data_IF_684107225293
#
_entry.id   IF_684107225293
#
_cell.length_a   1.000
_cell.length_b   1.000
_cell.length_c   1.000
_cell.angle_alpha   90.00
_cell.angle_beta   90.00
_cell.angle_gamma   90.00
#
_symmetry.space_group_name_H-M   'P 1'
#
loop_
_entity.id
_entity.type
_entity.pdbx_description
1 polymer ?
#
# COMPACT_ATOMS: atom_id res chain seq x y z
N UNK A 1 -18.08 10.53 -14.35
CA UNK A 1 -18.72 9.75 -13.32
C UNK A 1 -17.46 9.10 -13.04
N UNK A 2 -17.18 10.11 -11.76
CA UNK A 2 -16.52 9.77 -10.41
C UNK A 2 -17.19 8.78 -9.87
N UNK A 3 -16.47 7.29 -9.67
CA UNK A 3 -17.15 6.23 -8.84
C UNK A 3 -16.44 6.47 -7.88
N UNK A 4 -17.89 6.96 -6.49
CA UNK A 4 -17.09 7.24 -5.63
C UNK A 4 -17.02 6.07 -4.71
N UNK A 5 -15.76 5.50 -4.24
CA UNK A 5 -15.00 4.65 -4.12
C UNK A 5 -14.97 4.31 -3.12
N UNK A 6 -14.88 5.41 -2.05
CA UNK A 6 -15.24 5.46 -0.31
C UNK A 6 -16.80 5.34 0.26
N UNK A 7 -17.32 6.15 -0.73
CA UNK A 7 -19.00 5.66 -0.05
C UNK A 7 -19.43 4.17 0.39
N UNK A 8 -20.05 4.14 1.63
CA UNK A 8 -20.59 3.14 1.93
C UNK A 8 -20.65 1.85 1.29
N UNK A 9 -21.09 1.65 0.09
CA UNK A 9 -21.82 0.44 -0.66
C UNK A 9 -21.30 0.67 -1.79
N UNK A 10 -19.71 1.21 -2.31
CA UNK A 10 -19.40 0.87 -3.43
C UNK A 10 -18.58 -0.93 -3.09
N UNK A 11 -18.34 -1.20 -2.38
CA UNK A 11 -17.28 -2.44 -2.04
C UNK A 11 -18.38 -3.86 -1.32
N UNK A 12 -19.37 -3.28 -0.73
CA UNK A 12 -20.02 -3.92 0.09
C UNK A 12 -19.17 -4.52 1.47
N UNK A 13 -17.90 -4.04 2.11
CA UNK A 13 -17.08 -4.04 2.98
C UNK A 13 -17.14 -2.75 3.80
N UNK A 14 -17.88 -2.30 5.08
CA UNK A 14 -17.84 -1.26 5.91
C UNK A 14 -16.97 -1.10 6.60
N UNK A 15 -15.97 -2.41 6.72
CA UNK A 15 -14.97 -2.46 7.85
C UNK A 15 -13.75 -2.20 7.77
N UNK A 16 -13.21 -1.35 6.91
CA UNK A 16 -12.06 -0.96 6.19
C UNK A 16 -11.82 0.78 5.63
N UNK A 17 -12.34 1.02 6.33
CA UNK A 17 -11.83 2.80 5.70
C UNK A 17 -10.28 3.20 5.89
N UNK A 18 -9.90 4.05 5.27
CA UNK A 18 -9.11 4.46 5.14
C UNK A 18 -8.98 5.79 6.29
N UNK A 19 -7.88 6.10 7.10
CA UNK A 19 -7.72 7.62 7.94
C UNK A 19 -8.34 8.61 7.68
N UNK A 20 -8.97 9.62 8.04
CA UNK A 20 -9.68 10.28 7.08
C UNK A 20 -8.98 11.03 6.58
N UNK A 21 -8.00 11.94 6.71
CA UNK A 21 -7.47 12.61 5.71
C UNK A 21 -6.75 11.70 4.52
N UNK A 22 -6.87 10.43 4.28
CA UNK A 22 -6.24 10.11 3.31
C UNK A 22 -7.52 9.50 2.43
N UNK A 23 -8.98 9.98 2.71
CA UNK A 23 -9.76 9.00 1.97
C UNK A 23 -9.79 9.89 0.43
N UNK A 24 -10.02 11.37 0.66
CA UNK A 24 -10.04 11.76 -1.13
C UNK A 24 -8.15 11.15 -2.31
N UNK A 25 -7.04 10.94 -1.40
CA UNK A 25 -6.50 11.03 -2.37
C UNK A 25 -6.14 9.33 -2.28
N UNK A 26 -6.64 8.62 -1.34
CA UNK A 26 -6.36 7.25 -1.98
C UNK A 26 -7.68 6.80 -2.97
N UNK A 27 -9.04 7.72 -3.18
CA UNK A 27 -9.86 7.84 -4.26
C UNK A 27 -9.29 8.28 -5.67
N UNK A 28 -8.98 9.46 -5.77
CA UNK A 28 -8.19 9.80 -6.85
C UNK A 28 -7.01 9.13 -7.29
N UNK A 29 -6.34 8.13 -6.47
CA UNK A 29 -5.66 7.17 -6.75
C UNK A 29 -5.70 5.76 -7.31
N UNK A 30 -7.38 5.06 -6.88
CA UNK A 30 -8.03 4.45 -6.93
C UNK A 30 -8.33 4.33 -8.68
N UNK A 31 -8.93 6.11 -9.24
CA UNK A 31 -9.43 6.58 -9.96
C UNK A 31 -8.56 6.30 -11.51
N UNK A 32 -7.24 6.84 -10.71
CA UNK A 32 -6.19 7.22 -12.20
C UNK A 32 -6.17 5.57 -12.46
N UNK A 33 -5.60 4.54 -11.29
CA UNK A 33 -6.12 3.17 -11.58
C UNK A 33 -6.67 2.74 -12.27
N UNK A 34 -7.98 2.82 -11.88
CA UNK A 34 -9.14 2.04 -13.02
C UNK A 34 -9.30 2.89 -14.40
N UNK A 35 -8.84 4.36 -14.61
CA UNK A 35 -8.07 4.67 -15.98
C UNK A 35 -7.02 4.35 -16.79
N UNK A 36 -6.50 3.80 -16.34
CA UNK A 36 -5.15 3.07 -16.56
C UNK A 36 -5.02 1.15 -17.22
N UNK A 37 -6.71 0.94 -16.88
CA UNK A 37 -7.19 -0.56 -17.27
C UNK A 37 -7.17 -1.40 -16.33
N UNK A 38 -6.54 -0.75 -15.08
CA UNK A 38 -6.77 -2.29 -13.73
C UNK A 38 -7.91 -2.54 -13.28
N UNK A 39 -8.25 -4.31 -12.93
CA UNK A 39 -9.71 -4.21 -12.94
C UNK A 39 -10.12 -3.99 -11.46
N UNK A 40 -11.20 -4.39 -11.40
CA UNK A 40 -11.53 -3.45 -9.95
C UNK A 40 -11.71 -4.46 -8.90
N UNK A 41 -11.54 -5.97 -9.07
CA UNK A 41 -10.67 -6.80 -7.63
C UNK A 41 -9.56 -6.71 -7.20
N UNK A 42 -8.23 -5.65 -8.72
CA UNK A 42 -7.12 -5.39 -7.97
C UNK A 42 -7.10 -4.08 -7.24
N UNK A 43 -8.15 -3.15 -7.80
CA UNK A 43 -8.41 -1.92 -7.29
C UNK A 43 -8.91 -2.34 -5.61
N UNK A 44 -10.15 -3.04 -5.50
CA UNK A 44 -10.30 -3.59 -4.36
C UNK A 44 -9.11 -3.95 -3.08
N UNK A 45 -8.68 -5.03 -3.73
CA UNK A 45 -7.15 -5.48 -2.92
C UNK A 45 -6.05 -3.90 -2.70
N UNK A 46 -5.73 -3.42 -3.73
CA UNK A 46 -5.14 -2.32 -3.24
C UNK A 46 -5.51 -0.87 -1.90
N UNK A 47 -7.14 -1.02 -2.21
CA UNK A 47 -7.86 -0.15 -1.46
C UNK A 47 -7.48 -0.77 0.05
N UNK A 48 -7.62 -1.92 -0.10
CA UNK A 48 -7.85 -2.80 1.86
C UNK A 48 -6.40 -2.52 1.93
N UNK A 49 -4.90 -2.59 1.00
CA UNK A 49 -3.26 -2.38 1.91
C UNK A 49 -3.67 -1.18 2.08
N UNK A 50 -3.60 -0.04 1.34
CA UNK A 50 -3.47 1.43 1.80
C UNK A 50 -4.59 1.93 2.79
N UNK A 51 -5.53 1.43 2.72
CA UNK A 51 -6.39 1.59 4.22
C UNK A 51 -6.30 1.10 5.50
N UNK A 52 -5.93 -0.42 5.74
CA UNK A 52 -4.99 -1.05 6.51
C UNK A 52 -3.90 -0.03 6.79
N UNK A 53 -2.78 0.57 6.04
CA UNK A 53 -1.58 0.80 5.98
C UNK A 53 -1.65 2.17 6.89
N UNK A 54 -2.75 3.27 6.25
CA UNK A 54 -3.50 4.29 6.62
C UNK A 54 -3.62 4.24 8.33
N UNK A 55 -4.39 3.32 8.62
CA UNK A 55 -4.67 2.85 9.92
C UNK A 55 -3.71 2.76 11.14
N UNK A 56 -2.66 2.09 10.85
CA UNK A 56 -1.38 1.49 11.37
C UNK A 56 -0.26 2.13 11.41
N UNK A 57 -0.37 3.75 10.41
CA UNK A 57 0.65 4.50 10.44
C UNK A 57 0.06 5.59 11.35
N UNK A 58 -0.68 5.73 10.98
CA UNK A 58 -1.78 6.85 11.88
C UNK A 58 -1.19 7.79 11.78
N UNK A 59 -0.68 8.68 10.40
CA UNK A 59 -0.11 10.04 10.04
C UNK A 59 -0.92 10.21 8.77
N UNK A 60 -0.54 11.32 8.21
CA UNK A 60 -0.89 12.23 7.31
C UNK A 60 -0.09 11.58 6.35
N UNK A 61 -0.11 11.94 4.78
CA UNK A 61 0.08 11.48 4.18
C UNK A 61 1.63 12.11 3.66
N UNK A 62 2.10 13.63 3.93
CA UNK A 62 2.87 14.06 3.87
C UNK A 62 4.11 13.80 5.37
N UNK A 63 3.39 13.41 6.40
CA UNK A 63 4.11 13.01 7.77
C UNK A 63 4.80 11.76 7.60
N UNK A 64 4.41 10.66 6.41
CA UNK A 64 4.63 9.32 6.99
C UNK A 64 6.40 8.84 6.56
N UNK A 65 7.12 8.52 7.56
CA UNK A 65 8.11 8.40 7.21
C UNK A 65 8.83 6.71 7.43
N UNK A 66 9.58 6.34 6.94
CA UNK A 66 10.74 5.56 6.68
C UNK A 66 10.18 4.79 8.37
N UNK A 67 10.85 4.93 9.26
CA UNK A 67 10.28 4.52 10.43
C UNK A 67 9.31 3.79 10.85
N UNK A 68 8.11 4.86 10.07
CA UNK A 68 6.72 4.62 10.23
C UNK A 68 6.16 3.18 9.55
N UNK A 69 7.21 3.37 7.94
CA UNK A 69 6.72 2.23 6.81
C UNK A 69 7.20 0.85 7.89
N UNK A 70 8.40 0.87 8.54
CA UNK A 70 9.34 -0.27 9.37
C UNK A 70 7.91 -0.60 10.28
N UNK A 71 7.65 0.39 11.29
CA UNK A 71 6.84 -0.14 11.93
C UNK A 71 5.50 -1.23 11.68
N UNK A 72 4.64 -0.62 10.67
CA UNK A 72 3.67 -1.09 10.02
C UNK A 72 4.43 -2.33 9.64
N UNK A 73 5.46 -2.81 9.08
CA UNK A 73 6.06 -3.87 8.52
C UNK A 73 6.12 -5.07 9.97
N UNK A 74 6.53 -4.64 11.33
CA UNK A 74 7.06 -5.72 12.06
C UNK A 74 5.35 -5.38 13.14
N UNK A 75 4.87 -4.89 13.07
CA UNK A 75 3.42 -4.79 13.62
C UNK A 75 2.66 -5.62 13.07
N UNK A 76 2.94 -6.01 11.67
CA UNK A 76 1.40 -7.11 11.04
C UNK A 76 2.27 -8.43 11.10
N UNK A 77 1.94 -9.34 11.80
CA UNK A 77 2.09 -10.90 11.62
C UNK A 77 1.75 -11.17 10.11
N UNK A 78 2.38 -10.48 9.00
CA UNK A 78 2.40 -10.90 8.13
C UNK A 78 3.63 -11.95 7.48
N UNK A 79 2.92 -13.15 6.04
CA UNK A 79 4.43 -13.35 5.98
C UNK A 79 4.97 -12.94 5.25
N UNK A 80 6.46 -13.04 4.33
CA UNK A 80 7.42 -12.72 3.32
C UNK A 80 6.49 -12.16 2.44
N UNK A 81 5.78 -12.77 1.90
CA UNK A 81 4.98 -12.43 0.41
C UNK A 81 4.20 -11.49 0.37
N UNK A 82 3.24 -11.39 1.85
CA UNK A 82 2.49 -10.39 1.89
C UNK A 82 2.95 -9.29 2.37
N UNK A 83 4.01 -9.32 3.34
CA UNK A 83 5.00 -7.80 3.32
C UNK A 83 5.76 -7.31 2.23
N UNK A 84 5.82 -8.05 1.23
CA UNK A 84 6.31 -8.00 -0.32
C UNK A 84 5.41 -7.24 -1.05
N UNK A 85 4.16 -7.65 -1.10
CA UNK A 85 3.04 -7.31 -1.70
C UNK A 85 2.58 -5.99 -1.26
N UNK A 86 2.39 -5.68 -0.42
CA UNK A 86 1.96 -4.39 0.75
C UNK A 86 2.94 -3.49 0.39
N UNK A 87 4.59 -3.94 0.14
CA UNK A 87 5.56 -2.83 0.26
C UNK A 87 5.35 -2.48 -1.50
N UNK A 88 5.26 -2.93 -2.51
CA UNK A 88 5.30 -2.88 -3.92
C UNK A 88 3.44 -1.96 -3.86
N UNK A 89 2.57 -1.94 -3.51
CA UNK A 89 1.69 -1.36 -3.10
C UNK A 89 1.53 -0.08 -2.51
N UNK A 90 2.42 0.29 -1.46
CA UNK A 90 2.93 1.48 -1.14
C UNK A 90 3.82 2.17 -2.16
N UNK A 91 4.58 1.54 -2.17
CA UNK A 91 5.16 2.41 -3.47
C UNK A 91 4.79 2.40 -4.73
N UNK A 92 3.80 2.15 -5.30
CA UNK A 92 3.19 2.63 -6.07
C UNK A 92 2.06 3.79 -6.05
N UNK A 93 1.05 3.78 -4.55
CA UNK A 93 0.41 4.64 -4.39
C UNK A 93 1.72 6.05 -4.05
N UNK A 94 2.34 5.76 -3.33
CA UNK A 94 3.42 7.52 -3.02
C UNK A 94 4.25 7.29 -3.94
N UNK A 95 4.75 6.71 -5.19
CA UNK A 95 4.79 7.10 -6.35
C UNK A 95 3.82 7.90 -7.31
N UNK A 96 2.48 7.69 -6.93
CA UNK A 96 1.45 8.41 -7.68
C UNK A 96 1.42 9.95 -6.51
N UNK A 97 1.59 9.72 -5.14
CA UNK A 97 0.88 10.97 -4.46
C UNK A 97 2.61 12.31 -4.73
N UNK A 98 3.34 11.88 -5.12
CA UNK A 98 4.48 12.36 -5.50
C UNK A 98 4.80 13.54 -6.78
N UNK A 99 3.84 12.13 -7.48
CA UNK A 99 3.94 13.08 -9.03
C UNK A 99 2.38 13.93 -8.73
N UNK A 100 1.87 13.35 -8.08
CA UNK A 100 0.38 14.83 -7.34
C UNK A 100 0.94 15.74 -6.21
N UNK A 101 2.27 15.75 -6.02
CA UNK A 101 2.74 16.81 -5.31
C UNK A 101 2.12 16.78 -3.53
N UNK A 102 1.45 15.48 -3.31
CA UNK A 102 0.62 15.01 -2.36
C UNK A 102 1.54 14.93 -0.96
N UNK A 103 2.61 14.32 -1.11
CA UNK A 103 4.09 14.11 -0.05
C UNK A 103 5.15 14.24 -1.27
N UNK A 104 6.35 14.83 -0.61
CA UNK A 104 7.29 15.41 -0.70
C UNK A 104 8.12 14.55 -1.79
N UNK A 105 8.69 13.00 -1.09
CA UNK A 105 9.06 11.57 -1.18
C UNK A 105 8.59 10.76 -0.88
N UNK A 106 8.95 9.73 -1.65
CA UNK A 106 8.38 8.20 -0.92
C UNK A 106 9.20 7.60 0.20
N UNK A 107 8.77 7.38 1.30
CA UNK A 107 9.21 6.97 2.30
C UNK A 107 9.68 5.36 2.32
N UNK A 108 9.46 4.82 1.21
CA UNK A 108 9.47 3.18 1.17
C UNK A 108 10.87 3.00 0.65
N UNK A 109 11.13 3.95 -0.29
CA UNK A 109 12.37 4.31 -0.89
C UNK A 109 13.79 3.80 0.10
N UNK A 110 13.28 4.91 1.29
CA UNK A 110 14.59 4.59 2.81
C UNK A 110 14.51 3.17 3.26
N UNK A 111 13.66 2.68 3.07
CA UNK A 111 12.83 1.37 3.97
C UNK A 111 13.66 0.28 3.19
N UNK A 112 14.66 -0.64 3.43
CA UNK A 112 15.37 -1.73 3.07
C UNK A 112 14.65 -2.99 2.42
N UNK A 113 15.14 -3.71 1.38
CA UNK A 113 14.50 -4.51 0.30
C UNK A 113 13.98 -5.21 1.32
N UNK A 114 12.89 -6.05 1.27
CA UNK A 114 12.47 -7.37 2.12
C UNK A 114 13.32 -8.10 1.46
N UNK A 115 13.98 -9.09 1.47
CA UNK A 115 15.00 -10.12 0.98
C UNK A 115 13.68 -11.21 0.24
N UNK A 116 14.28 -11.35 -1.07
CA UNK A 116 13.68 -12.55 -1.55
C UNK A 116 14.26 -14.02 -1.15
N UNK A 117 13.02 -15.02 -0.49
CA UNK A 117 13.72 -16.13 -0.20
C UNK A 117 14.27 -16.80 -1.43
N UNK A 118 15.48 -16.78 -1.64
CA UNK A 118 16.48 -17.12 -2.28
C UNK A 118 15.38 -18.56 -3.45
N UNK A 119 14.88 -18.70 -4.55
CA UNK A 119 14.61 -19.73 -5.07
C UNK A 119 15.56 -20.66 -5.24
N UNK A 120 15.84 -22.02 -4.57
CA UNK A 120 16.43 -22.65 -4.29
C UNK A 120 17.22 -22.92 -5.38
N UNK A 121 18.71 -22.61 -4.26
CA UNK A 121 20.46 -23.05 -4.51
C UNK A 121 20.09 -24.00 -3.62
N UNK A 122 19.80 -24.88 -3.26
CA UNK A 122 19.76 -26.39 -2.60
C UNK A 122 20.96 -26.78 -3.75
N UNK A 123 22.12 -26.29 -3.27
CA UNK A 123 23.73 -27.46 -3.57
C UNK A 123 23.43 -28.61 -2.30
N UNK A 124 23.09 -29.42 -2.22
CA UNK A 124 23.38 -30.57 -1.68
C UNK A 124 24.94 -30.43 -1.76
N UNK A 125 25.75 -30.51 -0.80
CA UNK A 125 27.02 -31.21 0.19
C UNK A 125 27.49 -30.75 1.44
N UNK A 126 27.30 -31.31 2.27
CA UNK A 126 27.98 -31.37 3.53
C UNK A 126 27.96 -32.93 3.89
N UNK A 127 29.26 -33.27 3.62
CA UNK A 127 29.96 -34.91 3.87
C UNK A 127 29.28 -36.34 3.72
#
# INVERSE_FOLDING_TARGET
>A
MTRNWTNKNSYGCEHVRPRDDWGESVEQWLSSMLAIGRTPETLRTRWYQIARFSRIVDRPIDQVDADAVIAFFLQSSMDLEAKRNARACVKVFYQWAVAHRIADHNPIDEVPVIPTRPRGVFCFNFS
#
